data_IF_046997366323
#
_entry.id   IF_046997366323
#
_cell.length_a   1.000
_cell.length_b   1.000
_cell.length_c   1.000
_cell.angle_alpha   90.00
_cell.angle_beta   90.00
_cell.angle_gamma   90.00
#
_symmetry.space_group_name_H-M   'P 1'
#
loop_
_entity.id
_entity.type
_entity.pdbx_description
1 polymer ?
#
# COMPACT_ATOMS: atom_id res chain seq x y z
N UNK A 1 4.83 14.42 8.56
CA UNK A 1 3.66 15.09 8.38
C UNK A 1 4.06 14.87 6.91
N UNK A 2 2.85 14.06 5.98
CA UNK A 2 2.76 14.43 4.15
C UNK A 2 1.68 15.55 4.62
N UNK A 3 1.79 16.90 4.25
CA UNK A 3 1.16 17.98 3.89
C UNK A 3 0.77 17.49 2.71
N UNK A 4 -0.85 17.36 2.49
CA UNK A 4 -1.56 17.41 1.30
C UNK A 4 -1.24 18.65 0.69
N UNK A 5 -0.18 17.88 -0.05
CA UNK A 5 0.09 19.27 -1.35
C UNK A 5 -1.15 19.56 -2.11
N UNK A 6 -1.58 20.36 -2.10
CA UNK A 6 -2.75 20.53 -3.31
C UNK A 6 -1.98 21.40 -4.91
N UNK A 7 -1.87 20.76 -5.72
CA UNK A 7 -1.09 20.79 -6.78
C UNK A 7 -2.64 21.57 -7.25
N UNK A 8 -2.29 23.15 -8.20
CA UNK A 8 -2.73 23.37 -8.88
C UNK A 8 -3.32 22.89 -10.12
N UNK A 9 -4.61 23.35 -11.23
CA UNK A 9 -4.91 22.76 -12.43
C UNK A 9 -3.87 22.95 -13.04
N UNK A 10 -3.09 24.08 -13.44
CA UNK A 10 -1.71 24.45 -13.90
C UNK A 10 -0.99 22.88 -14.08
N UNK A 11 -0.47 23.24 -12.17
CA UNK A 11 0.57 22.27 -12.32
C UNK A 11 -0.10 20.87 -12.89
N UNK A 12 -1.20 20.14 -12.39
CA UNK A 12 -1.45 18.90 -13.20
C UNK A 12 -1.49 18.99 -14.41
N UNK A 13 -1.97 20.05 -15.29
CA UNK A 13 -2.18 20.13 -17.09
C UNK A 13 -0.71 20.03 -17.36
N UNK A 14 0.56 20.25 -16.46
CA UNK A 14 1.98 20.23 -17.25
C UNK A 14 1.85 18.64 -17.05
N UNK A 15 1.81 17.86 -16.48
CA UNK A 15 1.84 16.12 -16.42
C UNK A 15 1.00 15.73 -17.99
N UNK A 16 2.37 14.96 -18.43
CA UNK A 16 1.31 14.00 -19.65
C UNK A 16 2.27 12.72 -19.22
N UNK A 17 0.92 11.66 -19.46
CA UNK A 17 1.04 10.24 -19.12
C UNK A 17 1.04 9.69 -20.76
N UNK A 18 2.40 9.22 -20.95
CA UNK A 18 3.14 8.50 -22.03
C UNK A 18 1.95 7.77 -23.09
N UNK A 19 1.59 8.20 -24.19
CA UNK A 19 0.87 7.46 -24.84
C UNK A 19 -0.74 7.54 -24.31
N UNK A 20 -0.97 7.86 -23.55
CA UNK A 20 -2.20 7.53 -22.84
C UNK A 20 -2.71 6.35 -22.23
N UNK A 21 -1.32 5.37 -21.92
CA UNK A 21 -1.11 4.13 -21.32
C UNK A 21 -1.04 3.89 -20.44
N UNK A 22 -1.99 2.90 -19.41
CA UNK A 22 -1.42 2.51 -18.22
C UNK A 22 -1.10 0.89 -18.27
N UNK A 23 0.22 0.21 -17.68
CA UNK A 23 0.83 -1.07 -18.24
C UNK A 23 0.68 -1.81 -16.72
N UNK A 24 -0.56 -2.57 -16.86
CA UNK A 24 -0.94 -4.00 -16.01
C UNK A 24 0.64 -4.66 -15.48
N UNK A 25 0.71 -5.30 -14.15
CA UNK A 25 1.70 -6.11 -13.85
C UNK A 25 1.27 -6.92 -13.13
N UNK A 26 1.47 -8.45 -13.06
CA UNK A 26 0.82 -9.64 -12.28
C UNK A 26 1.79 -9.66 -11.17
N UNK A 27 2.82 -9.27 -10.92
CA UNK A 27 3.37 -9.22 -9.90
C UNK A 27 4.43 -8.68 -9.35
N UNK A 28 4.53 -8.34 -8.15
CA UNK A 28 5.21 -7.16 -7.44
C UNK A 28 6.39 -7.95 -6.18
N UNK A 29 7.88 -7.45 -6.26
CA UNK A 29 9.04 -8.03 -5.69
C UNK A 29 9.31 -7.45 -4.56
N UNK A 30 8.98 -7.53 -3.14
CA UNK A 30 9.46 -6.86 -1.96
C UNK A 30 10.31 -7.16 -1.28
N UNK A 31 11.37 -6.38 -1.26
CA UNK A 31 12.67 -6.79 -0.70
C UNK A 31 13.10 -6.71 0.82
N UNK A 32 13.12 -7.20 1.59
CA UNK A 32 13.05 -7.18 2.88
C UNK A 32 14.36 -7.77 3.72
N UNK A 33 15.09 -7.46 4.75
CA UNK A 33 15.89 -7.85 5.44
C UNK A 33 15.33 -8.87 6.66
N UNK A 34 15.62 -10.15 7.01
CA UNK A 34 15.57 -10.78 7.96
C UNK A 34 16.57 -10.33 9.33
N UNK A 35 16.08 -11.24 10.32
CA UNK A 35 16.79 -10.78 11.35
C UNK A 35 17.94 -10.96 11.72
N UNK A 36 18.44 -12.13 10.81
CA UNK A 36 20.03 -12.62 10.42
C UNK A 36 20.78 -11.95 9.69
N UNK A 37 20.20 -10.85 9.03
CA UNK A 37 20.62 -9.83 8.24
C UNK A 37 21.09 -9.91 7.04
N UNK A 38 20.16 -11.33 6.77
CA UNK A 38 19.72 -11.86 4.91
C UNK A 38 18.82 -11.20 4.35
N UNK A 39 19.30 -10.96 3.24
CA UNK A 39 18.08 -10.62 2.16
C UNK A 39 17.21 -11.47 1.32
N UNK A 40 15.68 -11.05 1.76
CA UNK A 40 14.82 -12.24 1.36
C UNK A 40 13.98 -11.08 0.13
N UNK A 41 13.14 -12.09 -0.56
CA UNK A 41 11.95 -11.33 -1.11
C UNK A 41 10.81 -11.79 -1.14
N UNK A 42 9.97 -11.29 -0.92
CA UNK A 42 8.12 -11.38 -1.17
C UNK A 42 7.86 -11.16 -2.42
N UNK A 43 7.00 -12.02 -3.25
CA UNK A 43 6.08 -12.06 -4.24
C UNK A 43 4.94 -11.83 -4.22
N UNK A 44 3.95 -10.22 -4.43
CA UNK A 44 2.97 -10.07 -4.16
C UNK A 44 2.21 -10.12 -5.63
N UNK A 45 1.29 -11.25 -5.78
CA UNK A 45 0.18 -11.26 -6.80
C UNK A 45 -1.51 -11.07 -6.33
N UNK A 46 -1.60 -10.24 -6.74
CA UNK A 46 -3.38 -9.96 -6.61
C UNK A 46 -4.21 -10.99 -6.44
N UNK A 47 -4.01 -12.29 -7.69
CA UNK A 47 -4.96 -13.10 -8.01
C UNK A 47 -4.96 -14.00 -6.57
N UNK A 48 -3.56 -13.99 -5.89
CA UNK A 48 -3.03 -15.25 -4.62
C UNK A 48 -2.50 -14.53 -3.76
N UNK A 49 -1.55 -14.22 -3.24
CA UNK A 49 -0.93 -13.08 -2.26
C UNK A 49 -0.93 -12.01 -2.12
N UNK A 50 -2.22 -11.55 -2.31
CA UNK A 50 -2.49 -10.00 -2.77
C UNK A 50 -2.31 -9.16 -1.40
N UNK A 51 -2.34 -9.63 -0.24
CA UNK A 51 -2.49 -8.78 0.88
C UNK A 51 -1.14 -8.49 1.59
N UNK A 52 -0.69 -7.07 2.27
CA UNK A 52 0.24 -6.27 1.92
C UNK A 52 0.51 -5.87 4.11
N UNK A 53 1.68 -5.71 4.24
CA UNK A 53 1.91 -4.50 5.13
C UNK A 53 2.85 -3.54 4.75
N UNK A 54 2.22 -2.22 4.83
CA UNK A 54 3.20 -0.48 4.93
C UNK A 54 3.37 -0.11 6.66
N UNK A 55 4.07 0.76 6.04
CA UNK A 55 4.53 1.43 7.36
C UNK A 55 3.51 2.87 7.94
N UNK A 56 2.89 2.08 9.02
CA UNK A 56 1.57 3.10 9.94
C UNK A 56 2.02 4.52 9.80
N UNK A 57 1.15 5.38 9.80
CA UNK A 57 1.66 6.93 10.38
C UNK A 57 1.05 7.14 11.66
N UNK A 58 0.30 6.27 12.80
CA UNK A 58 0.29 6.66 13.86
C UNK A 58 1.15 6.78 14.81
N UNK A 59 1.16 8.01 15.56
CA UNK A 59 1.95 8.31 16.18
C UNK A 59 2.29 7.73 17.67
N UNK A 60 3.54 7.36 17.91
CA UNK A 60 3.82 6.48 19.34
C UNK A 60 3.30 6.28 20.21
N UNK A 61 2.60 7.59 20.43
CA UNK A 61 2.30 8.26 21.89
C UNK A 61 0.44 8.39 21.70
N UNK A 62 0.40 7.19 20.79
CA UNK A 62 -1.59 7.17 20.60
C UNK A 62 -1.91 5.86 21.33
N UNK A 63 -2.71 5.72 21.91
CA UNK A 63 -3.05 4.29 22.74
C UNK A 63 -3.28 3.31 21.91
N UNK A 64 -3.41 3.26 20.92
CA UNK A 64 -3.91 2.23 19.86
C UNK A 64 -2.67 1.82 18.83
N UNK A 65 -1.36 2.90 18.52
CA UNK A 65 -0.68 2.94 17.63
C UNK A 65 -0.09 1.54 17.24
N UNK A 66 -0.55 0.95 16.10
CA UNK A 66 0.66 0.23 15.01
C UNK A 66 1.51 0.92 14.59
N UNK A 67 2.95 0.14 14.34
CA UNK A 67 3.55 0.00 13.76
C UNK A 67 3.61 0.08 12.24
N UNK A 68 2.17 -0.37 11.87
CA UNK A 68 2.02 -1.01 10.35
C UNK A 68 0.53 -1.35 10.19
N UNK A 69 0.19 -0.54 8.68
CA UNK A 69 -1.39 -0.77 7.94
C UNK A 69 -1.16 -2.10 7.26
N UNK A 70 -2.22 -2.47 6.88
CA UNK A 70 -2.83 -3.55 6.01
C UNK A 70 -3.24 -3.13 5.00
N UNK A 71 -3.05 -4.30 3.87
CA UNK A 71 -4.00 -3.32 2.54
C UNK A 71 -3.90 -4.47 1.87
N UNK A 72 -4.98 -4.75 1.08
CA UNK A 72 -5.09 -5.72 -0.09
C UNK A 72 -4.82 -5.10 -1.71
N UNK A 73 -3.50 -5.71 -2.19
CA UNK A 73 -3.31 -5.08 -3.57
C UNK A 73 -4.54 -5.84 -4.59
N UNK A 74 -5.61 -4.81 -5.03
CA UNK A 74 -5.86 -5.24 -6.23
C UNK A 74 -5.17 -5.02 -7.69
N UNK A 75 -4.18 -3.95 -7.99
CA UNK A 75 -3.77 -3.94 -8.94
C UNK A 75 -2.50 -3.30 -8.98
N UNK A 76 -1.62 -3.71 -9.93
CA UNK A 76 0.04 -3.33 -10.02
C UNK A 76 -0.36 -2.79 -11.52
N UNK A 77 0.32 -1.43 -11.21
CA UNK A 77 0.63 -1.05 -12.92
C UNK A 77 1.89 0.28 -12.94
N UNK A 78 1.96 0.57 -13.86
CA UNK A 78 3.21 1.70 -14.28
C UNK A 78 2.26 2.39 -15.20
N UNK A 79 3.07 3.88 -15.17
CA UNK A 79 2.22 4.95 -16.13
C UNK A 79 4.16 5.32 -15.87
N UNK A 80 3.93 6.00 -17.53
CA UNK A 80 5.34 6.48 -18.27
C UNK A 80 4.65 7.82 -18.64
N UNK A 81 5.17 9.08 -17.38
CA UNK A 81 5.11 10.12 -17.48
C UNK A 81 6.48 11.38 -17.77
N UNK A 82 5.73 12.46 -18.22
CA UNK A 82 6.66 13.61 -18.51
C UNK A 82 6.00 15.07 -17.99
N UNK A 83 6.71 15.85 -17.65
CA UNK A 83 6.47 17.33 -18.30
C UNK A 83 6.21 17.78 -19.28
N UNK A 84 5.17 18.83 -19.54
CA UNK A 84 5.14 19.17 -20.91
C UNK A 84 6.34 20.16 -21.48
N UNK A 85 6.85 20.33 -22.61
CA UNK A 85 7.36 20.80 -22.76
C UNK A 85 9.27 20.19 -22.72
N UNK A 86 9.02 19.17 -22.06
CA UNK A 86 10.33 17.73 -22.44
C UNK A 86 9.86 16.64 -22.96
N UNK A 87 11.20 16.36 -23.37
CA UNK A 87 11.47 15.60 -24.71
C UNK A 87 11.41 14.49 -24.03
N UNK A 88 10.04 13.40 -25.47
CA UNK A 88 10.23 12.06 -25.10
C UNK A 88 11.01 10.91 -24.09
N UNK A 89 12.04 11.37 -24.83
CA UNK A 89 13.40 10.66 -23.86
C UNK A 89 13.45 11.29 -22.46
N UNK A 90 12.58 11.78 -22.05
CA UNK A 90 12.95 12.19 -20.28
C UNK A 90 12.00 11.59 -20.05
N UNK A 91 10.59 10.70 -20.34
CA UNK A 91 9.84 10.14 -19.71
C UNK A 91 10.62 9.44 -18.46
N UNK A 92 9.40 9.43 -17.28
CA UNK A 92 10.01 8.50 -15.59
C UNK A 92 8.46 8.04 -15.59
N UNK A 93 9.34 6.26 -15.28
CA UNK A 93 8.39 5.18 -15.16
C UNK A 93 7.51 5.71 -13.40
N UNK A 94 6.58 5.63 -13.49
CA UNK A 94 6.57 5.97 -11.94
C UNK A 94 5.42 4.31 -11.74
N UNK A 95 6.10 3.63 -10.77
CA UNK A 95 4.60 2.43 -10.58
C UNK A 95 4.25 2.80 -9.39
N UNK A 96 2.50 2.19 -9.13
CA UNK A 96 1.65 2.60 -8.19
C UNK A 96 0.89 1.17 -8.33
N UNK A 97 0.71 0.92 -7.18
CA UNK A 97 -0.32 -0.06 -6.54
C UNK A 97 -1.83 0.36 -6.22
N UNK A 98 -2.79 0.46 -6.78
CA UNK A 98 -4.20 0.10 -6.10
C UNK A 98 -4.59 -0.77 -5.14
N UNK A 99 -4.61 -0.12 -4.04
CA UNK A 99 -4.95 -0.73 -2.87
C UNK A 99 -6.08 -1.07 -1.85
N UNK A 100 -6.86 -1.79 -1.17
CA UNK A 100 -7.94 -1.94 -0.31
C UNK A 100 -7.36 -1.96 1.34
N UNK A 101 -7.73 -0.70 1.93
CA UNK A 101 -7.32 -0.64 3.21
C UNK A 101 -8.23 -1.62 4.01
N UNK A 102 -7.16 -2.58 5.19
CA UNK A 102 -7.83 -2.92 6.13
C UNK A 102 -7.83 -2.13 7.69
N UNK A 103 -8.80 -2.16 8.31
CA UNK A 103 -8.91 -1.19 9.41
C UNK A 103 -8.77 -2.12 11.00
N UNK A 104 -8.30 -1.73 11.57
CA UNK A 104 -7.91 -2.69 13.11
C UNK A 104 -9.24 -2.37 14.06
N UNK A 105 -9.47 -3.38 14.51
CA UNK A 105 -10.54 -3.73 15.59
C UNK A 105 -9.47 -3.09 17.31
N UNK A 106 -10.18 -1.91 17.42
CA UNK A 106 -9.40 -1.10 18.68
C UNK A 106 -9.84 -1.91 19.57
N UNK A 107 -11.13 -2.01 19.88
CA UNK A 107 -12.04 -2.91 21.35
C UNK A 107 -11.35 -4.26 21.26
N UNK A 108 -10.66 -4.74 20.49
CA UNK A 108 -9.71 -6.51 20.46
C UNK A 108 -8.50 -6.48 21.18
N UNK A 109 -8.07 -6.94 22.26
CA UNK A 109 -7.19 -6.87 22.80
C UNK A 109 -5.97 -8.17 22.21
N UNK A 110 -5.09 -7.15 21.67
CA UNK A 110 -4.27 -7.86 20.54
C UNK A 110 -2.81 -7.27 21.53
N UNK A 111 -1.52 -8.23 20.90
CA UNK A 111 -0.17 -7.76 21.20
C UNK A 111 0.37 -9.14 21.97
N UNK A 112 1.49 -8.84 22.30
CA UNK A 112 2.56 -9.55 22.87
C UNK A 112 1.81 -10.12 24.28
N UNK A 113 1.47 -8.75 25.20
CA UNK A 113 0.76 -9.51 26.75
C UNK A 113 -0.48 -10.33 26.37
N UNK A 114 -1.40 -9.74 25.44
CA UNK A 114 -2.92 -10.65 25.10
C UNK A 114 -2.31 -11.93 24.55
N UNK A 115 -1.27 -11.80 24.24
CA UNK A 115 -0.95 -13.19 23.54
C UNK A 115 -2.00 -13.53 21.78
N UNK A 116 -2.47 -12.26 21.77
CA UNK A 116 -3.51 -12.30 20.16
C UNK A 116 -2.79 -11.92 19.05
N UNK A 117 -3.00 -11.89 17.77
CA UNK A 117 -2.73 -11.45 16.55
C UNK A 117 -3.70 -10.18 16.54
N UNK A 118 -3.62 -9.07 16.23
CA UNK A 118 -4.04 -8.21 15.44
C UNK A 118 -5.53 -8.69 14.75
N UNK A 119 -6.54 -7.88 15.54
CA UNK A 119 -7.78 -8.04 14.33
C UNK A 119 -7.88 -7.01 13.43
N UNK A 120 -8.22 -7.83 12.01
CA UNK A 120 -8.44 -6.81 11.36
C UNK A 120 -9.84 -6.82 10.23
N UNK A 121 -10.34 -5.88 9.42
CA UNK A 121 -11.57 -6.02 8.74
C UNK A 121 -11.04 -5.25 7.92
N UNK A 122 -12.06 -5.61 6.25
CA UNK A 122 -11.77 -4.49 5.45
C UNK A 122 -12.29 -2.85 6.09
N UNK A 123 -12.04 -1.93 5.12
CA UNK A 123 -13.11 -0.55 4.81
C UNK A 123 -14.49 -1.15 4.44
N UNK A 124 -15.36 -0.74 5.39
CA UNK A 124 -16.69 -0.42 4.56
C UNK A 124 -16.89 0.32 3.10
N UNK A 125 -17.63 -0.75 2.29
CA UNK A 125 -17.10 -0.26 0.74
C UNK A 125 -18.47 1.03 0.79
N UNK A 126 -17.53 1.88 -0.09
CA UNK A 126 -18.60 3.52 -0.35
C UNK A 126 -17.78 4.49 0.57
N UNK A 127 -16.68 4.17 1.35
CA UNK A 127 -16.20 5.08 2.15
C UNK A 127 -15.12 5.75 1.08
N UNK A 128 -14.92 6.65 1.28
CA UNK A 128 -13.58 7.32 0.74
C UNK A 128 -12.00 6.82 1.15
N UNK A 129 -12.34 6.12 2.41
CA UNK A 129 -10.93 5.52 3.00
C UNK A 129 -10.78 4.10 2.71
N UNK A 130 -11.48 3.83 1.59
CA UNK A 130 -11.30 2.21 0.82
C UNK A 130 -10.56 1.80 -0.08
N UNK A 131 -10.19 3.03 -0.35
CA UNK A 131 -9.31 2.50 -1.56
C UNK A 131 -8.03 3.82 -1.81
N UNK A 132 -7.06 3.23 -2.03
CA UNK A 132 -5.72 4.38 -2.48
C UNK A 132 -5.05 4.12 -3.70
N UNK A 133 -4.01 4.90 -4.34
CA UNK A 133 -3.02 4.72 -4.57
C UNK A 133 -1.69 4.97 -3.25
N UNK A 134 -0.89 3.92 -3.90
CA UNK A 134 0.59 3.81 -3.24
C UNK A 134 1.79 3.45 -3.82
N UNK A 135 2.74 4.34 -3.61
CA UNK A 135 4.11 3.54 -4.16
C UNK A 135 4.56 2.38 -3.60
N UNK A 136 4.94 1.16 -4.56
CA UNK A 136 5.40 0.36 -3.95
C UNK A 136 6.28 0.22 -3.35
N UNK A 137 7.52 1.27 -3.21
CA UNK A 137 8.65 1.32 -1.92
C UNK A 137 8.11 1.86 -0.86
N UNK A 138 6.64 1.98 -0.39
CA UNK A 138 6.49 1.70 1.01
C UNK A 138 5.83 0.83 1.39
N UNK A 139 5.66 -0.71 0.34
CA UNK A 139 5.61 -1.83 0.91
C UNK A 139 6.84 -2.23 1.83
N UNK A 140 6.04 -3.26 3.28
CA UNK A 140 7.39 -3.50 3.77
C UNK A 140 7.11 -5.02 4.02
N UNK A 141 6.52 -5.94 3.70
CA UNK A 141 6.05 -7.17 3.36
C UNK A 141 5.03 -7.46 2.83
N UNK A 142 4.94 -8.81 2.19
CA UNK A 142 3.43 -9.44 1.90
C UNK A 142 3.25 -9.76 3.61
N UNK A 143 1.75 -9.98 3.43
CA UNK A 143 1.17 -10.10 5.11
C UNK A 143 0.58 -11.58 4.63
N UNK A 144 -0.15 -12.46 5.74
CA UNK A 144 -1.16 -13.83 5.40
C UNK A 144 -2.13 -13.63 6.52
N UNK A 145 -3.64 -13.35 6.19
CA UNK A 145 -4.43 -12.68 7.25
C UNK A 145 -5.18 -14.29 7.27
N UNK A 146 -5.86 -14.35 8.43
CA UNK A 146 -6.33 -15.75 9.19
C UNK A 146 -7.47 -15.28 8.91
N UNK A 147 -8.45 -16.26 8.54
CA UNK A 147 -10.02 -15.86 8.47
C UNK A 147 -10.78 -16.14 9.92
N UNK A 148 -11.16 -15.28 10.66
CA UNK A 148 -11.86 -15.22 12.08
C UNK A 148 -13.09 -15.56 11.73
N UNK A 149 -13.51 -17.15 12.46
CA UNK A 149 -14.44 -17.97 12.19
C UNK A 149 -15.22 -16.93 13.16
N UNK A 150 -16.45 -17.07 12.87
CA UNK A 150 -17.60 -16.46 14.05
C UNK A 150 -18.08 -17.59 15.23
N UNK A 151 -17.59 -19.01 14.96
CA UNK A 151 -17.53 -19.62 16.05
C UNK A 151 -16.22 -20.29 16.09
N UNK A 152 -15.76 -19.34 17.18
CA UNK A 152 -14.92 -20.05 18.42
C UNK A 152 -15.27 -20.93 18.99
#
# INVERSE_FOLDING_TARGET
>A
ESEDIEYSDEQLDSLVIGDNKVYEHKTLHAHYTTYDLRRESDTINPRSRADIMVLSQDKPDEEDAHPYWYARVLYIFHVNVRFRGEAPSKSRRLDVLLVRWLQRDPRFPCGFEARRLPRISFYPLGTSSCWDFIDPATVVRAAHFLPVSQYG
#
